data_IF_702887331588
#
_entry.id   IF_702887331588
#
_cell.length_a   1.000
_cell.length_b   1.000
_cell.length_c   1.000
_cell.angle_alpha   90.00
_cell.angle_beta   90.00
_cell.angle_gamma   90.00
#
_symmetry.space_group_name_H-M   'P 1'
#
loop_
_entity.id
_entity.type
_entity.pdbx_description
1 polymer ?
#
# COMPACT_ATOMS: atom_id res chain seq x y z
N UNK A 1 22.40 -38.20 -16.60
CA UNK A 1 22.63 -37.84 -15.08
C UNK A 1 23.07 -36.97 -13.85
N UNK A 2 24.61 -36.63 -14.42
CA UNK A 2 25.34 -36.01 -13.86
C UNK A 2 24.70 -34.78 -14.06
N UNK A 3 24.79 -34.44 -15.12
CA UNK A 3 24.48 -33.12 -15.55
C UNK A 3 23.28 -32.37 -15.89
N UNK A 4 22.02 -33.08 -15.50
CA UNK A 4 20.58 -32.83 -15.01
C UNK A 4 20.58 -32.91 -13.37
N UNK A 5 21.01 -33.14 -12.63
CA UNK A 5 21.50 -32.95 -11.22
C UNK A 5 21.77 -31.36 -10.79
N UNK A 6 22.94 -30.84 -11.84
CA UNK A 6 23.34 -29.68 -11.53
C UNK A 6 22.62 -28.51 -12.42
N UNK A 7 22.18 -28.67 -13.59
CA UNK A 7 20.89 -27.41 -13.83
C UNK A 7 19.38 -27.40 -12.92
N UNK A 8 19.25 -28.94 -12.65
CA UNK A 8 18.36 -28.62 -11.44
C UNK A 8 18.87 -27.86 -10.37
N UNK A 9 20.44 -28.29 -9.71
CA UNK A 9 20.71 -27.43 -8.65
C UNK A 9 20.76 -26.04 -8.92
N UNK A 10 21.23 -25.43 -10.33
CA UNK A 10 20.98 -23.60 -10.32
C UNK A 10 19.44 -23.37 -10.68
N UNK A 11 18.68 -23.94 -11.17
CA UNK A 11 17.36 -24.09 -10.77
C UNK A 11 16.44 -23.51 -9.39
N UNK A 12 17.38 -24.00 -8.42
CA UNK A 12 16.92 -24.40 -6.58
C UNK A 12 17.00 -23.18 -6.11
N UNK A 13 15.98 -22.38 -5.84
CA UNK A 13 16.11 -20.80 -5.43
C UNK A 13 17.16 -20.71 -4.03
N UNK A 14 16.97 -22.39 -3.12
CA UNK A 14 17.55 -22.01 -1.84
C UNK A 14 19.50 -21.95 -2.74
N UNK A 15 19.78 -22.48 -4.07
CA UNK A 15 21.16 -22.26 -4.05
C UNK A 15 21.60 -21.22 -4.58
N UNK A 16 20.87 -20.90 -5.77
CA UNK A 16 20.81 -19.67 -6.94
C UNK A 16 20.73 -18.71 -5.90
N UNK A 17 21.52 -17.89 -5.27
CA UNK A 17 21.48 -16.93 -4.79
C UNK A 17 21.56 -15.86 -5.40
N UNK A 18 22.06 -15.88 -6.90
CA UNK A 18 21.77 -14.59 -8.19
C UNK A 18 20.94 -14.59 -8.51
N UNK A 19 20.01 -15.49 -9.07
CA UNK A 19 19.07 -15.53 -9.39
C UNK A 19 17.72 -15.16 -8.20
N UNK A 20 17.77 -15.36 -7.25
CA UNK A 20 17.30 -15.58 -5.90
C UNK A 20 16.85 -13.70 -5.58
N UNK A 21 18.43 -13.47 -5.25
CA UNK A 21 18.53 -11.67 -5.07
C UNK A 21 17.68 -11.24 -6.18
N UNK A 22 17.57 -11.01 -7.58
CA UNK A 22 16.68 -10.66 -8.41
C UNK A 22 15.11 -10.79 -8.41
N UNK A 23 14.92 -12.16 -8.05
CA UNK A 23 13.47 -12.27 -7.29
C UNK A 23 12.83 -11.50 -6.44
N UNK A 24 13.41 -11.64 -5.26
CA UNK A 24 13.39 -10.89 -4.11
C UNK A 24 13.40 -9.13 -4.44
N UNK A 25 13.92 -8.74 -5.18
CA UNK A 25 14.32 -7.54 -5.61
C UNK A 25 12.43 -6.82 -5.69
N UNK A 26 12.53 -7.39 -6.92
CA UNK A 26 11.00 -7.45 -7.71
C UNK A 26 10.07 -7.58 -6.92
N UNK A 27 9.97 -8.80 -5.85
CA UNK A 27 8.84 -9.01 -4.69
C UNK A 27 8.73 -7.73 -4.17
N UNK A 28 9.72 -7.28 -3.63
CA UNK A 28 9.60 -6.12 -2.76
C UNK A 28 9.23 -4.94 -3.12
N UNK A 29 9.82 -4.50 -4.77
CA UNK A 29 9.27 -3.28 -5.39
C UNK A 29 7.68 -3.18 -5.27
N UNK A 30 7.74 -4.83 -5.73
CA UNK A 30 5.87 -5.00 -5.73
C UNK A 30 5.10 -4.69 -4.28
N UNK A 31 5.53 -5.49 -3.80
CA UNK A 31 4.75 -5.04 -2.38
C UNK A 31 4.86 -3.59 -1.82
N UNK A 32 5.95 -2.90 -1.92
CA UNK A 32 6.24 -1.15 -1.58
C UNK A 32 5.34 -0.98 -2.46
N UNK A 33 4.96 -0.52 -4.01
CA UNK A 33 3.90 -0.70 -4.64
C UNK A 33 2.67 -0.73 -4.23
N UNK A 34 2.25 -2.08 -3.99
CA UNK A 34 0.93 -2.28 -3.44
C UNK A 34 0.71 -1.27 -2.12
N UNK A 35 1.54 -1.58 -1.37
CA UNK A 35 1.43 -0.88 -0.14
C UNK A 35 1.47 0.57 -0.24
N UNK A 36 1.47 1.03 -0.85
CA UNK A 36 1.75 2.75 -1.31
C UNK A 36 0.64 2.68 -1.83
N UNK A 37 -0.14 2.18 -3.32
CA UNK A 37 -1.16 2.34 -3.91
C UNK A 37 -2.58 2.15 -3.19
N UNK A 38 -2.63 0.81 -2.15
CA UNK A 38 -3.78 0.35 -1.47
C UNK A 38 -3.72 2.01 -0.47
N UNK A 39 -2.63 2.21 -0.12
CA UNK A 39 -2.55 3.40 1.14
C UNK A 39 -3.13 4.76 0.42
N UNK A 40 -2.81 5.30 -0.68
CA UNK A 40 -3.17 6.40 -1.54
C UNK A 40 -4.93 5.95 -1.41
N UNK A 41 -5.06 4.65 -1.98
CA UNK A 41 -7.00 4.36 -2.42
C UNK A 41 -7.39 4.83 -0.94
N UNK A 42 -7.07 4.17 0.34
CA UNK A 42 -7.62 4.42 1.36
C UNK A 42 -8.04 5.65 1.76
N UNK A 43 -6.96 6.62 1.75
CA UNK A 43 -7.11 7.88 1.85
C UNK A 43 -7.98 8.76 0.82
N UNK A 44 -7.66 8.53 -0.28
CA UNK A 44 -9.00 9.03 -0.92
C UNK A 44 -10.34 8.93 -0.37
N UNK A 45 -10.77 7.45 -0.09
CA UNK A 45 -11.89 7.23 0.12
C UNK A 45 -12.72 7.67 1.46
N UNK A 46 -11.71 7.88 2.50
CA UNK A 46 -11.79 8.04 3.82
C UNK A 46 -11.46 9.68 3.56
N UNK A 47 -11.70 10.27 2.80
CA UNK A 47 -11.42 11.96 2.65
C UNK A 47 -12.57 12.81 2.84
N UNK A 48 -12.41 13.60 3.65
CA UNK A 48 -13.61 14.56 4.14
C UNK A 48 -14.50 14.58 2.89
N UNK A 49 -15.73 14.08 3.25
CA UNK A 49 -16.45 14.16 2.65
C UNK A 49 -17.59 15.89 2.04
N UNK A 50 -17.21 16.85 2.87
CA UNK A 50 -17.87 18.11 2.70
C UNK A 50 -18.26 18.27 4.48
N UNK A 51 -19.09 19.68 4.50
CA UNK A 51 -19.59 20.23 5.70
C UNK A 51 -20.79 19.26 5.72
N UNK A 52 -21.20 18.26 6.72
CA UNK A 52 -22.73 17.69 7.09
C UNK A 52 -23.69 19.16 7.48
N UNK A 53 -24.92 19.14 6.70
CA UNK A 53 -25.54 19.53 7.51
C UNK A 53 -26.06 19.18 8.44
N UNK A 54 -25.20 19.82 9.39
CA UNK A 54 -25.49 19.71 10.55
C UNK A 54 -25.99 20.90 11.23
N UNK A 55 -27.03 21.03 12.48
CA UNK A 55 -27.62 22.46 12.68
C UNK A 55 -27.08 22.95 13.71
N UNK A 56 -26.11 24.19 13.32
CA UNK A 56 -24.78 24.50 14.38
C UNK A 56 -25.64 25.60 15.28
N UNK A 57 -25.53 25.61 16.37
CA UNK A 57 -26.29 26.53 17.43
C UNK A 57 -25.40 27.91 17.08
N UNK A 58 -26.50 28.89 16.78
CA UNK A 58 -26.82 30.01 16.40
C UNK A 58 -25.84 30.89 17.45
N UNK A 59 -25.14 30.20 18.56
CA UNK A 59 -24.63 31.30 19.39
C UNK A 59 -22.62 30.71 19.08
N UNK A 60 -22.80 30.20 18.15
CA UNK A 60 -21.46 29.62 17.41
C UNK A 60 -21.42 30.23 16.30
N UNK A 61 -22.18 31.12 16.20
CA UNK A 61 -21.65 31.74 14.64
C UNK A 61 -21.44 33.03 15.32
N UNK A 62 -20.08 34.03 14.23
CA UNK A 62 -19.45 35.28 14.55
C UNK A 62 -20.08 36.24 14.86
N UNK A 63 -21.74 36.05 14.33
CA UNK A 63 -22.58 36.89 15.08
C UNK A 63 -23.42 36.26 15.81
N UNK A 64 -23.29 36.21 16.83
CA UNK A 64 -24.10 35.16 17.47
C UNK A 64 -26.11 35.99 18.03
N UNK A 65 -26.34 34.74 17.63
CA UNK A 65 -28.05 35.23 17.77
C UNK A 65 -28.64 34.17 19.20
N UNK A 66 -28.96 35.36 20.28
CA UNK A 66 -29.86 34.90 20.98
C UNK A 66 -31.10 35.04 21.43
N UNK A 67 -31.69 33.73 21.71
CA UNK A 67 -33.35 33.65 21.93
C UNK A 67 -33.67 34.59 23.33
#
# INVERSE_FOLDING_TARGET
MSQEIIEHEEKDFTKNWVSSSRFLFYLQVFVVLAFVLGGCYRMYNQRYKGKPDVEVQGSSTYKPVYK
#
